data_IF_420322257725
#
_entry.id   IF_420322257725
#
_cell.length_a   1.000
_cell.length_b   1.000
_cell.length_c   1.000
_cell.angle_alpha   90.00
_cell.angle_beta   90.00
_cell.angle_gamma   90.00
#
_symmetry.space_group_name_H-M   'P 1'
#
loop_
_entity.id
_entity.type
_entity.pdbx_description
1 polymer ?
#
# COMPACT_ATOMS: atom_id res chain seq x y z
N UNK A 1 -18.08 -15.57 -14.26
CA UNK A 1 -16.62 -14.25 -13.92
C UNK A 1 -16.50 -14.48 -12.49
N UNK A 2 -15.30 -14.98 -11.99
CA UNK A 2 -14.98 -15.20 -10.74
C UNK A 2 -14.59 -14.11 -9.99
N UNK A 3 -15.39 -13.52 -9.16
CA UNK A 3 -15.27 -12.03 -8.09
C UNK A 3 -13.93 -12.69 -7.24
N UNK A 4 -13.03 -11.19 -7.28
CA UNK A 4 -11.89 -10.90 -6.51
C UNK A 4 -12.44 -11.76 -4.93
N UNK A 5 -13.28 -11.52 -4.43
CA UNK A 5 -13.35 -11.67 -3.18
C UNK A 5 -13.56 -13.12 -2.89
N UNK A 6 -14.25 -13.69 -4.28
CA UNK A 6 -14.73 -15.05 -3.81
C UNK A 6 -13.32 -16.01 -4.28
N UNK A 7 -12.31 -15.26 -5.26
CA UNK A 7 -10.78 -16.30 -5.36
C UNK A 7 -10.32 -15.78 -3.85
N UNK A 8 -10.23 -14.96 -3.64
CA UNK A 8 -9.52 -14.50 -2.03
C UNK A 8 -10.34 -15.32 -0.51
N UNK A 9 -11.81 -15.81 -1.06
CA UNK A 9 -12.25 -16.53 0.40
C UNK A 9 -11.93 -18.12 -0.10
N UNK A 10 -11.60 -18.32 -0.71
CA UNK A 10 -11.48 -20.02 -1.81
C UNK A 10 -9.74 -20.56 -1.54
N UNK A 11 -8.89 -18.99 -1.49
CA UNK A 11 -7.49 -18.85 -1.03
C UNK A 11 -7.10 -19.13 0.34
N UNK A 12 -8.10 -18.04 0.83
CA UNK A 12 -8.27 -18.90 1.88
C UNK A 12 -8.26 -19.84 3.20
N UNK A 13 -9.70 -20.30 2.58
CA UNK A 13 -10.09 -21.74 3.38
C UNK A 13 -8.82 -22.78 2.83
N UNK A 14 -8.92 -22.59 1.60
CA UNK A 14 -7.79 -24.11 0.86
C UNK A 14 -6.67 -23.97 1.74
N UNK A 15 -5.88 -22.88 2.29
CA UNK A 15 -4.62 -22.63 3.28
C UNK A 15 -5.17 -23.20 4.00
N UNK A 16 -6.37 -23.15 5.30
CA UNK A 16 -6.46 -23.41 6.31
C UNK A 16 -7.24 -24.72 5.98
N UNK A 17 -6.88 -25.63 5.33
CA UNK A 17 -7.20 -26.84 4.91
C UNK A 17 -8.41 -27.62 5.21
N UNK A 18 -10.01 -26.28 5.25
CA UNK A 18 -11.22 -26.65 5.51
C UNK A 18 -11.80 -26.72 4.46
N UNK A 19 -12.79 -27.93 4.58
CA UNK A 19 -14.48 -27.35 3.86
C UNK A 19 -15.04 -26.32 3.52
N UNK A 20 -16.20 -26.28 2.71
CA UNK A 20 -16.94 -25.19 2.48
C UNK A 20 -17.70 -25.24 3.84
N UNK A 21 -18.55 -26.12 4.26
CA UNK A 21 -18.97 -26.33 5.63
C UNK A 21 -18.14 -26.19 6.81
N UNK A 22 -16.73 -26.54 7.29
CA UNK A 22 -16.18 -26.33 8.08
C UNK A 22 -15.86 -24.34 8.15
N UNK A 23 -15.66 -23.59 7.07
CA UNK A 23 -14.99 -22.78 6.62
C UNK A 23 -16.65 -21.76 6.59
N UNK A 24 -17.73 -22.27 6.92
CA UNK A 24 -18.92 -21.14 6.49
C UNK A 24 -19.49 -21.36 8.48
N UNK A 25 -19.25 -22.80 8.72
CA UNK A 25 -19.70 -22.77 9.66
C UNK A 25 -18.54 -21.92 10.96
N UNK A 26 -17.24 -21.85 10.45
CA UNK A 26 -16.72 -21.02 11.59
C UNK A 26 -16.90 -19.20 11.16
N UNK A 27 -18.06 -18.91 10.46
CA UNK A 27 -18.40 -17.23 10.23
C UNK A 27 -19.60 -17.52 10.51
N UNK A 28 -20.60 -18.55 10.96
CA UNK A 28 -21.97 -18.55 11.07
C UNK A 28 -22.78 -18.96 9.69
N UNK A 29 -22.15 -19.06 8.32
CA UNK A 29 -22.81 -19.11 7.28
C UNK A 29 -22.95 -20.40 6.95
N UNK A 30 -23.79 -20.88 5.99
CA UNK A 30 -24.12 -22.38 5.29
C UNK A 30 -22.62 -22.78 4.36
N UNK A 31 -22.13 -24.43 4.26
CA UNK A 31 -21.17 -24.63 2.70
C UNK A 31 -21.87 -24.01 1.86
N UNK A 32 -23.43 -23.81 1.52
CA UNK A 32 -23.78 -23.50 0.22
C UNK A 32 -23.78 -22.16 -0.12
N UNK A 33 -23.60 -21.36 1.02
CA UNK A 33 -23.41 -20.01 0.92
C UNK A 33 -22.25 -19.87 0.60
N UNK A 34 -21.24 -20.32 1.45
CA UNK A 34 -19.60 -20.09 0.59
C UNK A 34 -19.53 -20.44 -0.77
N UNK A 35 -19.62 -21.48 -1.16
CA UNK A 35 -19.90 -22.07 -2.63
C UNK A 35 -20.31 -20.87 -3.40
N UNK A 36 -21.19 -20.15 -2.57
CA UNK A 36 -21.82 -18.72 -3.86
C UNK A 36 -20.91 -17.77 -3.63
N UNK A 37 -20.30 -17.26 -2.40
CA UNK A 37 -19.10 -16.63 -2.51
C UNK A 37 -18.22 -16.79 -3.49
N UNK A 38 -17.56 -18.15 -3.67
CA UNK A 38 -16.30 -18.55 -3.98
C UNK A 38 -16.35 -18.20 -5.69
N UNK A 39 -17.83 -18.80 -5.97
CA UNK A 39 -18.27 -18.58 -7.40
C UNK A 39 -18.77 -16.76 -7.64
N UNK A 40 -18.50 -16.41 -6.82
CA UNK A 40 -19.18 -14.75 -7.25
C UNK A 40 -20.76 -14.69 -7.33
N UNK A 41 -21.78 -15.60 -7.38
CA UNK A 41 -23.03 -15.57 -7.59
C UNK A 41 -23.38 -14.66 -6.44
N UNK A 42 -23.03 -14.43 -4.82
CA UNK A 42 -23.57 -13.84 -4.12
C UNK A 42 -22.37 -12.83 -3.45
N UNK A 43 -22.44 -11.85 -2.79
CA UNK A 43 -21.74 -10.99 -2.45
C UNK A 43 -22.15 -10.93 -0.77
N UNK A 44 -21.30 -11.38 0.55
CA UNK A 44 -20.99 -11.37 1.63
C UNK A 44 -21.21 -10.06 1.79
N UNK A 45 -22.32 -9.92 3.08
CA UNK A 45 -22.10 -8.84 3.44
C UNK A 45 -21.15 -7.60 3.99
N UNK A 46 -20.65 -6.77 4.31
CA UNK A 46 -19.53 -5.70 4.07
C UNK A 46 -19.12 -6.26 5.91
N UNK A 47 -19.94 -6.38 6.94
CA UNK A 47 -19.30 -7.03 7.84
C UNK A 47 -18.93 -8.64 7.69
N UNK A 48 -19.73 -9.36 7.01
CA UNK A 48 -18.64 -10.57 7.20
C UNK A 48 -17.60 -10.62 6.04
N UNK A 49 -17.73 -9.98 5.31
CA UNK A 49 -16.41 -9.94 4.62
C UNK A 49 -15.12 -9.65 5.17
N UNK A 50 -15.72 -8.24 6.07
CA UNK A 50 -14.54 -7.84 6.69
C UNK A 50 -14.17 -8.88 7.74
N UNK A 51 -14.98 -9.50 8.39
CA UNK A 51 -14.49 -10.74 9.68
C UNK A 51 -13.85 -11.98 8.80
N UNK A 52 -14.09 -11.66 7.39
CA UNK A 52 -13.17 -13.11 6.67
C UNK A 52 -11.98 -12.44 6.29
N UNK A 53 -11.59 -11.51 5.66
CA UNK A 53 -10.51 -10.66 5.31
C UNK A 53 -9.43 -10.55 6.07
N UNK A 54 -9.74 -10.46 7.49
CA UNK A 54 -8.91 -10.63 9.01
C UNK A 54 -8.17 -11.94 8.72
N UNK A 55 -9.10 -12.91 8.34
CA UNK A 55 -8.32 -14.33 7.97
C UNK A 55 -7.67 -14.34 6.48
N UNK A 56 -7.90 -13.80 5.63
CA UNK A 56 -7.11 -13.93 4.50
C UNK A 56 -6.20 -12.65 4.48
N UNK A 57 -5.14 -12.39 5.10
CA UNK A 57 -4.34 -11.20 5.34
C UNK A 57 -4.79 -9.51 4.56
N UNK A 58 -6.16 -9.44 4.69
CA UNK A 58 -5.95 -8.44 3.65
C UNK A 58 -6.38 -7.21 5.00
N UNK A 59 -5.86 -6.12 4.72
CA UNK A 59 -6.32 -4.84 5.85
C UNK A 59 -7.54 -4.36 5.45
N UNK A 60 -8.01 -3.61 6.90
CA UNK A 60 -9.02 -3.33 6.45
C UNK A 60 -9.70 -2.67 5.82
N UNK A 61 -9.29 -1.36 5.28
CA UNK A 61 -9.35 -0.24 4.30
C UNK A 61 -9.23 -1.47 3.00
N UNK A 62 -8.13 -2.20 2.43
CA UNK A 62 -8.30 -2.76 1.17
C UNK A 62 -9.48 -4.10 1.03
N UNK A 63 -10.14 -4.52 2.35
CA UNK A 63 -11.47 -4.69 2.02
C UNK A 63 -12.55 -4.03 1.96
N UNK A 64 -12.72 -2.86 2.74
CA UNK A 64 -13.65 -1.84 2.21
C UNK A 64 -13.50 -1.81 0.76
N UNK A 65 -12.16 -1.09 0.15
CA UNK A 65 -12.31 -1.09 -1.39
C UNK A 65 -12.69 -1.82 -2.24
N UNK A 66 -12.03 -3.31 -2.26
CA UNK A 66 -12.53 -4.75 -2.83
C UNK A 66 -14.31 -4.77 -2.29
N UNK A 67 -14.66 -4.45 -1.70
CA UNK A 67 -15.95 -4.91 -1.54
C UNK A 67 -17.12 -3.53 -2.48
N UNK A 68 -16.51 -2.32 -1.93
CA UNK A 68 -17.27 -1.43 -3.04
C UNK A 68 -17.19 -1.50 -4.55
N UNK A 69 -15.74 -1.59 -4.77
CA UNK A 69 -15.74 -1.85 -6.39
C UNK A 69 -16.27 -3.36 -6.59
N UNK A 70 -16.40 -4.42 -5.94
CA UNK A 70 -17.39 -5.53 -6.57
C UNK A 70 -18.73 -4.84 -6.46
N UNK A 71 -19.33 -4.14 -5.55
CA UNK A 71 -20.08 -3.32 -5.86
C UNK A 71 -21.28 -2.76 -6.75
N UNK A 72 -20.04 -1.79 -7.50
CA UNK A 72 -20.04 -0.85 -8.57
C UNK A 72 -20.82 -1.87 -10.19
N UNK A 73 -20.95 -1.66 -11.25
CA UNK A 73 -21.26 -1.48 -12.30
C UNK A 73 -20.42 -1.83 -12.80
N UNK A 74 -20.09 -2.46 -14.10
CA UNK A 74 -18.70 -2.46 -14.46
C UNK A 74 -17.99 -1.72 -15.34
N UNK A 75 -18.85 -0.43 -15.84
CA UNK A 75 -18.51 1.03 -16.33
C UNK A 75 -17.74 1.80 -15.12
N UNK A 76 -18.05 1.41 -13.94
CA UNK A 76 -17.33 2.04 -12.87
C UNK A 76 -16.36 1.90 -12.34
N UNK A 77 -16.22 0.28 -12.23
CA UNK A 77 -14.74 -0.19 -12.07
C UNK A 77 -13.44 0.14 -12.20
N UNK A 78 -13.41 0.84 -12.89
CA UNK A 78 -12.07 1.31 -13.61
C UNK A 78 -11.64 2.93 -12.84
N UNK A 79 -12.74 3.36 -11.94
CA UNK A 79 -12.20 4.35 -11.09
C UNK A 79 -12.06 4.24 -9.77
N UNK A 80 -11.75 2.89 -9.21
CA UNK A 80 -11.33 2.50 -8.06
C UNK A 80 -10.11 1.81 -8.52
N UNK A 81 -8.90 2.75 -8.00
CA UNK A 81 -7.57 2.49 -8.54
C UNK A 81 -7.34 1.65 -7.02
N UNK A 82 -6.87 0.03 -7.23
CA UNK A 82 -6.42 -0.85 -5.51
C UNK A 82 -5.00 -0.65 -5.44
N UNK A 83 -4.06 -0.22 -6.56
CA UNK A 83 -3.20 -0.21 -6.34
C UNK A 83 -1.86 1.05 -5.26
N UNK A 84 -3.20 2.25 -5.18
CA UNK A 84 -3.12 3.34 -4.03
C UNK A 84 -3.61 2.56 -2.72
N UNK A 85 -4.61 1.21 -2.81
CA UNK A 85 -5.11 1.59 -1.34
C UNK A 85 -3.45 -0.13 -0.87
N UNK A 86 -2.72 0.00 -1.82
CA UNK A 86 -1.44 -1.27 -1.35
C UNK A 86 -0.54 -0.05 -0.30
N UNK A 87 -0.97 0.95 -1.19
CA UNK A 87 0.43 1.86 0.14
C UNK A 87 -0.37 2.23 0.87
N UNK A 88 -1.70 2.04 1.92
CA UNK A 88 -1.81 2.57 3.12
C UNK A 88 -2.39 1.20 4.12
N UNK A 89 -1.36 0.78 4.17
CA UNK A 89 -1.47 -1.14 5.21
C UNK A 89 -1.40 -0.05 6.46
N UNK A 90 -2.66 0.46 6.94
CA UNK A 90 -2.25 0.38 9.22
C UNK A 90 -2.58 -1.07 9.47
N UNK A 91 -1.35 -1.95 9.85
CA UNK A 91 -1.78 -2.76 11.21
C UNK A 91 -0.98 -4.12 10.27
N UNK A 92 -0.35 -4.18 9.33
CA UNK A 92 0.72 -5.42 9.35
C UNK A 92 2.16 -4.66 10.25
N UNK A 93 2.08 -5.45 11.68
CA UNK A 93 3.54 -5.29 11.97
C UNK A 93 4.02 -6.01 11.26
N UNK A 94 5.32 -5.93 9.78
CA UNK A 94 5.84 -6.30 9.88
C UNK A 94 7.07 -5.92 10.48
N UNK A 95 7.98 -6.33 11.01
CA UNK A 95 9.09 -6.40 12.45
C UNK A 95 9.49 -4.55 11.54
N UNK A 96 9.74 -3.93 12.85
CA UNK A 96 10.51 -2.72 12.83
C UNK A 96 11.97 -3.33 12.26
N UNK A 97 11.63 -3.20 10.86
CA UNK A 97 13.25 -2.66 10.18
C UNK A 97 13.01 -1.66 10.44
N UNK A 98 13.94 -1.54 10.90
CA UNK A 98 14.35 -0.05 11.76
C UNK A 98 14.79 0.59 10.32
N UNK A 99 13.86 1.68 9.39
CA UNK A 99 14.06 2.40 8.53
C UNK A 99 14.79 3.38 9.16
N UNK A 100 15.73 3.92 8.44
CA UNK A 100 16.67 5.08 9.05
C UNK A 100 15.82 6.30 8.76
N UNK A 101 15.81 6.50 10.07
CA UNK A 101 15.33 8.09 10.22
C UNK A 101 15.84 9.36 9.76
N UNK A 102 15.51 9.30 8.74
CA UNK A 102 16.49 10.78 7.61
C UNK A 102 16.01 12.45 8.24
N UNK A 103 14.77 12.13 8.85
CA UNK A 103 14.55 14.13 9.17
C UNK A 103 15.74 14.04 10.44
N UNK A 104 16.42 13.40 11.19
CA UNK A 104 17.39 13.30 12.11
C UNK A 104 18.77 13.49 11.68
N UNK A 105 19.06 13.26 10.53
CA UNK A 105 20.38 13.78 9.81
C UNK A 105 20.51 15.12 9.36
N UNK A 106 21.50 16.04 10.22
CA UNK A 106 21.75 17.25 9.38
C UNK A 106 22.49 17.73 8.47
N UNK A 107 23.92 16.43 8.74
CA UNK A 107 25.12 17.00 7.45
C UNK A 107 24.05 16.44 6.25
N UNK A 108 24.15 17.26 5.48
CA UNK A 108 23.75 16.64 3.46
C UNK A 108 25.22 15.32 3.42
N UNK A 109 26.32 15.51 3.69
CA UNK A 109 27.34 14.50 3.13
C UNK A 109 26.94 13.35 3.49
N UNK A 110 26.59 13.03 5.53
CA UNK A 110 26.07 11.96 5.79
C UNK A 110 24.54 11.80 5.38
N UNK A 111 24.46 12.44 5.15
CA UNK A 111 22.07 12.19 4.70
C UNK A 111 22.87 11.16 3.19
N UNK A 112 23.37 11.90 2.50
CA UNK A 112 23.51 11.37 1.13
C UNK A 112 24.11 10.04 1.17
N UNK A 113 25.61 10.05 2.06
CA UNK A 113 26.14 8.15 2.16
C UNK A 113 25.20 7.53 2.70
N UNK A 114 23.89 7.61 3.85
CA UNK A 114 23.15 7.09 4.39
C UNK A 114 22.28 6.63 3.52
N UNK A 115 21.32 7.55 2.38
CA UNK A 115 20.63 7.25 1.08
C UNK A 115 21.14 6.55 0.51
N UNK A 116 22.17 6.23 -0.20
CA UNK A 116 23.35 5.85 -0.82
C UNK A 116 23.66 4.67 -0.38
N UNK A 117 23.63 4.27 0.89
CA UNK A 117 23.63 2.46 1.45
C UNK A 117 22.38 2.06 1.78
N UNK A 118 21.28 2.66 1.60
CA UNK A 118 20.11 2.04 1.74
C UNK A 118 19.22 1.49 0.71
N UNK A 119 19.60 0.06 0.68
CA UNK A 119 18.70 -1.55 -0.20
C UNK A 119 17.41 -1.19 -0.45
N UNK A 120 16.74 -0.25 0.39
CA UNK A 120 15.28 -0.32 0.25
C UNK A 120 15.04 0.52 -0.19
N UNK A 121 15.90 1.60 -0.74
CA UNK A 121 15.11 2.66 -1.59
C UNK A 121 14.57 2.27 -3.31
N UNK A 122 13.77 2.99 -3.57
CA UNK A 122 13.63 2.51 -5.07
C UNK A 122 14.55 3.19 -5.97
N UNK A 123 15.06 2.37 -7.13
CA UNK A 123 15.54 3.06 -8.23
C UNK A 123 15.83 4.33 -8.77
N UNK A 124 14.49 4.49 -9.30
CA UNK A 124 14.37 5.90 -9.27
C UNK A 124 14.87 6.96 -8.18
N UNK A 125 14.53 6.50 -7.24
CA UNK A 125 14.98 7.26 -5.72
C UNK A 125 16.41 7.33 -5.79
N UNK A 126 17.46 6.31 -5.78
CA UNK A 126 18.90 6.42 -5.70
C UNK A 126 19.24 6.94 -6.75
N UNK A 127 18.60 7.41 -8.13
CA UNK A 127 19.14 7.64 -9.11
C UNK A 127 19.03 8.97 -8.59
N UNK A 128 18.10 9.70 -8.20
CA UNK A 128 17.88 11.10 -7.97
C UNK A 128 18.77 11.90 -6.34
N UNK A 129 19.29 10.63 -5.96
CA UNK A 129 19.94 10.88 -4.43
C UNK A 129 21.58 10.47 -4.93
N UNK A 130 21.86 10.20 -6.01
CA UNK A 130 23.33 10.01 -6.91
C UNK A 130 23.72 11.51 -7.33
N UNK A 131 22.61 12.11 -7.84
CA UNK A 131 22.59 13.24 -8.79
C UNK A 131 23.46 14.49 -7.76
N UNK A 132 24.38 15.26 -8.67
CA UNK A 132 25.78 15.99 -7.67
C UNK A 132 24.23 17.83 -8.11
N UNK A 133 23.70 17.52 -8.98
CA UNK A 133 22.98 19.01 -9.61
C UNK A 133 21.61 18.82 -8.78
N UNK A 134 21.19 17.58 -8.29
CA UNK A 134 20.53 17.87 -7.55
C UNK A 134 20.11 18.14 -5.81
N UNK A 135 21.46 17.91 -5.58
CA UNK A 135 22.12 18.47 -4.10
C UNK A 135 22.84 19.71 -4.00
N UNK A 136 23.27 20.23 -5.66
CA UNK A 136 23.56 21.75 -5.67
C UNK A 136 22.48 22.88 -5.96
N UNK A 137 21.20 22.33 -6.32
CA UNK A 137 20.45 23.47 -6.32
C UNK A 137 19.08 23.27 -5.52
N UNK A 138 18.93 21.97 -4.72
CA UNK A 138 17.96 21.82 -4.11
C UNK A 138 18.33 21.92 -2.64
N UNK A 139 19.70 21.52 -2.25
CA UNK A 139 20.11 21.66 -0.98
C UNK A 139 19.00 20.99 0.44
N UNK A 140 18.56 19.91 0.13
CA UNK A 140 17.68 19.11 0.57
C UNK A 140 17.68 18.97 2.24
N UNK A 141 17.06 19.31 3.24
CA UNK A 141 17.29 18.65 4.65
C UNK A 141 16.43 17.18 4.82
N UNK A 142 17.31 16.62 5.83
CA UNK A 142 17.06 15.47 6.31
C UNK A 142 15.42 15.14 5.99
N UNK A 143 15.01 16.40 6.57
CA UNK A 143 13.03 16.17 6.91
C UNK A 143 12.25 16.29 5.89
N UNK A 144 13.22 17.01 4.62
CA UNK A 144 12.51 17.13 3.08
C UNK A 144 12.45 15.50 2.16
N UNK A 145 13.83 15.12 2.75
CA UNK A 145 14.21 13.87 1.96
C UNK A 145 13.31 12.81 2.67
N UNK A 146 12.58 12.98 4.10
CA UNK A 146 12.22 11.93 4.95
C UNK A 146 10.47 12.18 4.59
N UNK A 147 10.30 13.34 4.28
CA UNK A 147 8.62 13.34 3.67
C UNK A 147 8.65 13.16 1.76
N UNK A 148 9.80 13.54 0.91
CA UNK A 148 9.90 12.85 -0.41
C UNK A 148 9.53 10.99 0.01
N UNK A 149 10.54 10.28 0.73
CA UNK A 149 10.55 8.86 0.89
C UNK A 149 9.42 8.77 1.51
N UNK A 150 8.72 8.87 2.28
CA UNK A 150 7.40 9.09 2.76
C UNK A 150 6.03 9.18 1.78
N UNK A 151 6.10 10.15 1.33
CA UNK A 151 4.85 10.53 0.40
C UNK A 151 5.14 9.96 -1.22
N UNK A 152 6.44 9.99 -1.53
CA UNK A 152 6.23 9.69 -2.96
C UNK A 152 7.59 8.02 -3.27
N UNK A 153 8.08 7.89 -1.93
CA UNK A 153 9.17 6.33 -2.09
C UNK A 153 7.92 5.00 -3.50
N UNK A 154 6.96 5.37 -3.15
CA UNK A 154 6.27 3.93 -3.72
C UNK A 154 6.60 4.60 -5.19
N UNK A 155 6.88 5.61 -6.05
CA UNK A 155 6.78 5.86 -7.59
C UNK A 155 8.23 5.39 -8.07
N UNK A 156 8.77 3.85 -7.74
CA UNK A 156 9.25 3.48 -8.21
C UNK A 156 9.89 3.53 -9.69
N UNK A 157 9.13 3.71 -10.80
CA UNK A 157 8.99 3.81 -11.78
C UNK A 157 9.59 5.67 -12.57
N UNK A 158 8.95 6.57 -11.35
CA UNK A 158 8.51 7.71 -11.57
C UNK A 158 10.08 8.34 -12.46
N UNK A 159 10.11 9.57 -13.15
CA UNK A 159 11.50 9.81 -13.89
C UNK A 159 12.48 11.16 -12.95
N UNK A 160 13.30 11.18 -13.23
CA UNK A 160 14.15 12.08 -11.74
C UNK A 160 13.08 13.57 -11.65
N UNK A 161 12.96 14.14 -12.75
CA UNK A 161 12.01 15.15 -13.37
C UNK A 161 10.86 15.32 -12.16
N UNK A 162 10.39 14.13 -11.27
CA UNK A 162 8.79 14.02 -11.12
C UNK A 162 9.91 14.39 -9.72
N UNK A 163 10.63 13.77 -8.75
CA UNK A 163 11.21 14.19 -8.07
C UNK A 163 11.55 15.18 -7.50
N UNK A 164 11.73 15.96 -8.83
CA UNK A 164 12.37 17.26 -8.37
C UNK A 164 11.43 18.24 -8.05
N UNK A 165 9.94 18.10 -9.13
CA UNK A 165 9.14 18.78 -8.74
C UNK A 165 8.42 18.22 -6.82
N UNK A 166 8.06 17.35 -6.77
CA UNK A 166 7.99 16.81 -5.63
C UNK A 166 8.66 17.58 -4.17
N UNK A 167 10.17 17.37 -4.07
CA UNK A 167 10.81 18.64 -3.14
C UNK A 167 10.21 19.78 -3.29
N UNK A 168 10.36 20.67 -4.29
CA UNK A 168 9.63 22.11 -4.50
C UNK A 168 8.22 21.79 -3.69
N UNK A 169 7.70 20.88 -3.78
CA UNK A 169 5.84 20.83 -3.23
C UNK A 169 6.44 20.80 -1.85
N UNK A 170 6.84 19.82 -1.41
CA UNK A 170 7.13 19.54 0.24
C UNK A 170 7.53 20.86 0.65
N UNK A 171 9.01 21.16 0.37
CA UNK A 171 9.32 22.71 0.28
C UNK A 171 7.93 23.87 0.65
N UNK A 172 7.07 24.03 -0.10
CA UNK A 172 5.83 24.67 0.02
C UNK A 172 5.19 24.33 1.07
N UNK A 173 4.95 22.96 1.24
CA UNK A 173 3.62 23.19 2.05
C UNK A 173 4.74 22.94 3.70
N UNK A 174 6.05 22.58 3.93
CA UNK A 174 6.78 22.96 4.98
C UNK A 174 6.35 24.68 5.92
N UNK A 175 6.60 25.38 4.28
CA UNK A 175 7.08 26.52 4.89
C UNK A 175 5.14 27.43 5.10
N UNK A 176 4.31 26.66 4.70
CA UNK A 176 3.23 27.00 4.45
C UNK A 176 2.48 26.91 6.07
N UNK A 177 2.94 25.87 6.68
CA UNK A 177 2.96 25.32 8.25
C UNK A 177 3.24 26.74 9.22
N UNK A 178 3.79 27.77 9.12
CA UNK A 178 4.59 28.22 10.01
C UNK A 178 4.16 30.19 9.66
#
# INVERSE_FOLDING_TARGET
MQSIIGTRIAESRQRLGMTQDQFGARYGVSGPAVFKFERGYVKPSLELWLKMARDCDISEKKAVLLWVKAKLPQEYQSFIDLSAAAVAEPGVAYAKETRPDYARVADPRDLRQHLSADAMLPEGMKAIFKDDEFWALYQPTGQEIQLLIEKFGNYAEAKEAFFRDAIRLIREFIRSEY
#
